data_IF_078922074059
#
_entry.id   IF_078922074059
#
_cell.length_a   1.000
_cell.length_b   1.000
_cell.length_c   1.000
_cell.angle_alpha   90.00
_cell.angle_beta   90.00
_cell.angle_gamma   90.00
#
_symmetry.space_group_name_H-M   'P 1'
#
loop_
_entity.id
_entity.type
_entity.pdbx_description
1 polymer ?
#
# COMPACT_ATOMS: atom_id res chain seq x y z
N UNK A 1 0.31 7.29 -18.96
CA UNK A 1 -0.31 7.34 -17.33
C UNK A 1 -1.20 8.46 -17.90
N UNK A 2 -2.66 8.02 -17.65
CA UNK A 2 -3.80 9.07 -17.79
C UNK A 2 -3.79 10.38 -16.92
N UNK A 3 -4.28 11.32 -17.28
CA UNK A 3 -4.70 12.71 -16.39
C UNK A 3 -5.73 12.12 -15.41
N UNK A 4 -5.94 12.58 -14.80
CA UNK A 4 -6.94 12.85 -13.38
C UNK A 4 -7.35 13.57 -13.87
N UNK A 5 -9.09 14.00 -13.36
CA UNK A 5 -10.05 15.19 -13.39
C UNK A 5 -10.32 14.94 -12.32
N UNK A 6 -9.72 16.12 -11.93
CA UNK A 6 -10.26 16.70 -10.17
C UNK A 6 -11.40 17.75 -10.02
N UNK A 7 -11.86 17.72 -11.03
CA UNK A 7 -13.30 18.85 -11.41
C UNK A 7 -14.73 18.67 -10.49
N UNK A 8 -14.85 17.22 -9.95
CA UNK A 8 -16.37 17.01 -9.26
C UNK A 8 -16.04 16.56 -8.14
N UNK A 9 -16.75 16.29 -7.18
CA UNK A 9 -16.59 16.54 -5.95
C UNK A 9 -15.90 14.96 -5.71
N UNK A 10 -16.91 13.98 -6.54
CA UNK A 10 -16.69 12.45 -6.33
C UNK A 10 -14.97 12.36 -6.74
N UNK A 11 -14.62 13.02 -7.80
CA UNK A 11 -12.95 12.79 -8.06
C UNK A 11 -11.99 13.42 -6.91
N UNK A 12 -12.54 14.49 -6.57
CA UNK A 12 -11.80 15.14 -5.26
C UNK A 12 -11.61 14.18 -3.70
N UNK A 13 -13.04 13.90 -3.76
CA UNK A 13 -12.79 12.73 -2.69
C UNK A 13 -12.02 11.57 -2.59
N UNK A 14 -12.62 11.19 -4.08
CA UNK A 14 -11.39 9.29 -4.09
C UNK A 14 -9.42 10.66 -4.42
N UNK A 15 -9.27 11.64 -4.76
CA UNK A 15 -7.75 11.74 -4.58
C UNK A 15 -7.66 11.97 -3.04
N UNK A 16 -8.57 12.38 -1.99
CA UNK A 16 -8.15 12.54 -0.70
C UNK A 16 -7.85 11.30 -0.34
N UNK A 17 -9.08 10.20 -0.57
CA UNK A 17 -8.66 8.90 0.05
C UNK A 17 -7.30 8.33 -0.51
N UNK A 18 -6.88 9.01 -1.22
CA UNK A 18 -5.39 8.34 -1.92
C UNK A 18 -4.31 9.48 -0.79
N UNK A 19 -4.83 10.41 -1.22
CA UNK A 19 -3.65 10.96 0.09
C UNK A 19 -3.58 10.59 1.36
N UNK A 20 -4.58 10.15 2.03
CA UNK A 20 -4.79 10.15 3.12
C UNK A 20 -3.54 8.51 3.30
N UNK A 21 -4.02 7.66 2.53
CA UNK A 21 -3.33 6.14 2.35
C UNK A 21 -1.77 6.17 1.90
N UNK A 22 -1.53 7.91 1.34
CA UNK A 22 -0.21 7.95 1.07
C UNK A 22 0.37 8.97 2.40
N UNK A 23 -0.39 9.54 2.79
CA UNK A 23 0.38 10.18 4.16
C UNK A 23 0.80 8.86 5.08
N UNK A 24 -0.45 8.23 5.33
CA UNK A 24 0.46 7.08 6.26
C UNK A 24 1.05 6.07 5.92
N UNK A 25 1.36 5.55 5.12
CA UNK A 25 2.90 5.04 4.40
C UNK A 25 3.99 5.93 4.51
N UNK A 26 3.91 7.12 3.82
CA UNK A 26 5.00 7.87 4.00
C UNK A 26 5.70 7.52 5.30
N UNK A 27 4.79 8.13 6.26
CA UNK A 27 5.05 8.53 7.97
C UNK A 27 5.37 7.25 8.54
N UNK A 28 4.52 5.96 8.26
CA UNK A 28 5.31 4.78 8.55
C UNK A 28 5.52 3.61 7.65
N UNK A 29 6.38 4.05 6.63
CA UNK A 29 6.55 2.78 6.04
C UNK A 29 6.84 1.47 6.03
N UNK A 30 6.30 0.34 5.57
CA UNK A 30 7.17 -1.44 6.03
C UNK A 30 8.66 -0.98 5.29
N UNK A 31 8.99 -1.47 5.97
CA UNK A 31 10.70 -1.73 5.01
C UNK A 31 10.72 -2.35 3.46
N UNK A 32 11.23 -1.53 2.67
CA UNK A 32 11.49 -1.85 1.25
C UNK A 32 10.07 -2.20 0.25
N UNK A 33 8.69 -0.74 1.16
CA UNK A 33 7.79 -0.62 0.34
C UNK A 33 7.92 -0.20 -0.79
N UNK A 34 7.01 -0.54 -2.19
CA UNK A 34 7.45 -0.88 -3.16
C UNK A 34 5.47 0.19 -3.61
N UNK A 35 5.91 1.56 -4.26
CA UNK A 35 4.33 2.29 -4.12
C UNK A 35 4.13 1.39 -5.55
N UNK A 36 4.53 1.38 -6.46
CA UNK A 36 3.63 0.39 -7.87
C UNK A 36 3.26 -1.02 -7.43
N UNK A 37 3.90 -1.39 -6.74
CA UNK A 37 3.46 -3.12 -6.33
C UNK A 37 2.12 -1.89 -5.25
N UNK A 38 2.01 -1.54 -4.66
CA UNK A 38 0.45 -0.82 -3.67
C UNK A 38 -0.58 -0.75 -4.67
N UNK A 39 0.02 -0.11 -5.79
CA UNK A 39 -1.13 0.47 -6.91
C UNK A 39 -1.89 -0.69 -7.48
N UNK A 40 -0.52 -1.89 -8.01
CA UNK A 40 -1.09 -2.45 -8.96
C UNK A 40 -2.40 -3.87 -7.61
N UNK A 41 -1.79 -3.52 -6.36
CA UNK A 41 -2.67 -4.48 -5.04
C UNK A 41 -4.45 -3.53 -5.20
N UNK A 42 -3.91 -2.60 -5.21
CA UNK A 42 -5.36 -1.60 -5.12
C UNK A 42 -6.15 -1.87 -6.38
N UNK A 43 -5.68 -1.34 -7.42
CA UNK A 43 -6.04 -1.47 -8.74
C UNK A 43 -6.99 -3.07 -9.02
N UNK A 44 -5.95 -4.40 -8.68
CA UNK A 44 -6.74 -5.59 -9.23
C UNK A 44 -8.19 -5.94 -7.96
N UNK A 45 -7.57 -5.54 -6.65
CA UNK A 45 -8.87 -5.88 -5.46
C UNK A 45 -10.24 -4.74 -5.91
N UNK A 46 -9.50 -3.81 -6.78
CA UNK A 46 -10.57 -2.50 -6.81
C UNK A 46 -11.57 -3.63 -7.84
N UNK A 47 -10.80 -3.80 -9.20
CA UNK A 47 -11.10 -4.45 -9.96
C UNK A 47 -12.32 -5.64 -10.00
N UNK A 48 -11.89 -6.79 -8.81
CA UNK A 48 -12.62 -7.96 -8.33
C UNK A 48 -11.33 -9.00 -8.52
N UNK A 49 -10.15 -8.54 -9.37
CA UNK A 49 -9.05 -9.26 -10.08
C UNK A 49 -8.70 -10.44 -8.62
N UNK A 50 -8.66 -11.61 -8.78
CA UNK A 50 -7.81 -12.54 -8.09
C UNK A 50 -6.20 -12.10 -7.71
N UNK A 51 -5.75 -11.55 -6.34
CA UNK A 51 -4.27 -11.97 -5.84
C UNK A 51 -3.24 -12.59 -6.72
N UNK A 52 -2.59 -11.88 -7.11
CA UNK A 52 -1.37 -12.54 -8.29
C UNK A 52 -0.59 -13.12 -7.15
N UNK A 53 -0.76 -13.12 -5.86
CA UNK A 53 0.14 -13.54 -4.43
C UNK A 53 -0.37 -14.23 -4.34
N UNK A 54 -0.06 -16.07 -3.74
CA UNK A 54 -0.59 -16.83 -3.08
C UNK A 54 -0.72 -16.28 -1.56
N UNK A 55 -2.29 -16.75 -0.65
CA UNK A 55 -2.52 -16.40 0.35
C UNK A 55 -0.83 -17.15 1.22
N UNK A 56 -0.50 -18.39 1.43
CA UNK A 56 0.48 -18.43 2.24
C UNK A 56 1.36 -17.64 1.83
N UNK A 57 2.13 -17.71 0.36
CA UNK A 57 3.38 -16.54 0.10
C UNK A 57 2.68 -15.23 0.88
N UNK A 58 1.73 -14.55 0.64
CA UNK A 58 1.14 -13.19 1.14
C UNK A 58 1.70 -13.24 2.62
N UNK A 59 1.54 -14.19 3.53
CA UNK A 59 1.84 -14.38 4.96
C UNK A 59 2.94 -14.45 5.17
N UNK A 60 3.34 -15.55 4.44
CA UNK A 60 5.38 -15.64 4.76
C UNK A 60 5.53 -14.03 4.71
N UNK A 61 5.29 -13.66 3.91
CA UNK A 61 6.01 -12.35 3.73
C UNK A 61 5.74 -10.96 4.53
N UNK A 62 4.57 -11.06 5.14
CA UNK A 62 3.86 -10.31 5.65
C UNK A 62 4.69 -10.68 7.51
N UNK A 63 4.84 -11.22 7.78
CA UNK A 63 5.91 -12.27 8.70
C UNK A 63 7.34 -12.32 8.58
N UNK A 64 7.91 -11.54 7.29
CA UNK A 64 9.20 -11.15 7.25
C UNK A 64 9.61 -9.86 7.51
N UNK A 65 8.55 -9.28 6.64
CA UNK A 65 8.71 -7.96 7.34
C UNK A 65 8.34 -7.32 8.21
N UNK A 66 7.46 -8.14 8.99
CA UNK A 66 6.93 -7.88 10.54
C UNK A 66 7.94 -8.00 11.58
N UNK A 67 8.68 -8.78 11.44
CA UNK A 67 10.61 -9.94 11.72
C UNK A 67 11.34 -8.45 11.48
N UNK A 68 11.45 -7.90 10.65
CA UNK A 68 12.23 -6.80 10.23
C UNK A 68 11.89 -5.52 11.03
N UNK A 69 10.86 -5.31 11.13
CA UNK A 69 10.22 -3.87 11.43
C UNK A 69 10.60 -3.97 13.70
N UNK A 70 10.09 -4.78 13.81
CA UNK A 70 10.43 -5.44 15.22
C UNK A 70 12.34 -5.38 15.48
N UNK A 71 12.71 -6.05 14.24
CA UNK A 71 14.43 -5.52 15.10
C UNK A 71 14.80 -4.33 14.56
N UNK A 72 14.12 -3.32 13.59
CA UNK A 72 14.21 -2.19 13.73
C UNK A 72 14.28 -1.39 15.06
N UNK A 73 12.93 -1.45 15.39
CA UNK A 73 12.17 -1.09 16.54
C UNK A 73 13.47 -1.28 17.99
N UNK A 74 13.66 -2.48 17.87
CA UNK A 74 14.21 -2.99 19.06
C UNK A 74 15.81 -2.25 18.89
N UNK A 75 15.83 -2.01 17.85
CA UNK A 75 17.52 -1.38 17.69
C UNK A 75 17.42 0.13 18.03
N UNK A 76 16.03 0.60 17.75
CA UNK A 76 16.23 2.33 17.85
C UNK A 76 15.58 2.29 19.64
N UNK A 77 15.28 1.21 20.81
CA UNK A 77 15.47 1.60 22.44
C UNK A 77 16.05 1.60 22.78
#
# INVERSE_FOLDING_TARGET
MSEVNLSTDETRVSYGIGRQLGDQLRDNPPPGVSLDAILAGLTDAFAGKESRVGQEEMSASFKVIREIMQAEAAAKA
#
